data_IF_782392912537
#
_entry.id   IF_782392912537
#
_cell.length_a   1.000
_cell.length_b   1.000
_cell.length_c   1.000
_cell.angle_alpha   90.00
_cell.angle_beta   90.00
_cell.angle_gamma   90.00
#
_symmetry.space_group_name_H-M   'P 1'
#
loop_
_entity.id
_entity.type
_entity.pdbx_description
1 polymer ?
#
# COMPACT_ATOMS: atom_id res chain seq x y z
N UNK A 1 10.01 -3.60 10.10
CA UNK A 1 9.87 -3.36 8.76
C UNK A 1 11.34 -3.10 8.42
N UNK A 2 11.28 -3.02 7.18
CA UNK A 2 12.36 -2.82 5.97
C UNK A 2 11.59 -1.61 6.13
N UNK A 3 12.91 -0.67 5.15
CA UNK A 3 12.84 1.06 5.23
C UNK A 3 11.97 0.94 3.71
N UNK A 4 11.09 2.22 3.30
CA UNK A 4 11.24 2.07 1.85
C UNK A 4 10.72 3.83 1.17
N UNK A 5 10.81 3.76 0.01
CA UNK A 5 11.62 5.08 -0.33
C UNK A 5 10.28 6.17 -1.04
N UNK A 6 10.67 7.84 -0.79
CA UNK A 6 9.88 8.52 -1.38
C UNK A 6 10.56 9.18 -2.62
N UNK A 7 10.25 9.75 -3.59
CA UNK A 7 10.46 10.23 -5.37
C UNK A 7 11.48 11.34 -4.38
N UNK A 8 12.83 11.83 -5.08
CA UNK A 8 13.28 12.59 -4.94
C UNK A 8 13.01 14.09 -5.80
N UNK A 9 12.15 13.78 -6.75
CA UNK A 9 11.46 14.39 -7.99
C UNK A 9 9.97 14.81 -7.68
N UNK A 10 9.47 14.41 -6.57
CA UNK A 10 7.85 14.26 -5.81
C UNK A 10 8.20 15.50 -4.64
N UNK A 11 6.54 16.02 -4.70
CA UNK A 11 7.12 17.21 -3.94
C UNK A 11 5.36 17.06 -3.02
N UNK A 12 4.80 15.45 -3.39
CA UNK A 12 3.26 15.61 -2.28
C UNK A 12 3.46 13.80 -2.44
N UNK A 13 3.92 13.17 -1.27
CA UNK A 13 4.26 12.19 -1.31
C UNK A 13 3.14 11.22 -0.63
N UNK A 14 2.82 10.10 -0.54
CA UNK A 14 2.05 9.34 0.78
C UNK A 14 2.25 8.30 0.12
N UNK A 15 1.69 7.54 2.14
CA UNK A 15 1.36 5.74 1.57
C UNK A 15 -0.24 5.72 1.92
N UNK A 16 -0.37 4.65 1.22
CA UNK A 16 -1.60 4.24 1.20
C UNK A 16 -1.48 2.44 1.29
N UNK A 17 -2.60 2.55 2.79
CA UNK A 17 -2.64 1.48 3.25
C UNK A 17 -3.67 0.69 2.39
N UNK A 18 -3.19 -0.89 2.04
CA UNK A 18 -4.36 -1.32 1.50
C UNK A 18 -4.37 -3.32 1.93
N UNK A 19 -5.68 -3.66 1.89
CA UNK A 19 -5.69 -4.95 1.84
C UNK A 19 -4.73 -5.52 0.80
N UNK A 20 -3.48 -6.57 1.23
CA UNK A 20 -2.90 -6.89 0.20
C UNK A 20 -3.66 -8.81 -0.07
N UNK A 21 -3.71 -8.93 -1.39
CA UNK A 21 -4.37 -10.40 -1.68
C UNK A 21 -3.32 -11.25 -1.84
N UNK A 22 -3.15 -12.94 -1.84
CA UNK A 22 -2.02 -14.09 -2.00
C UNK A 22 -2.97 -14.76 -3.35
N UNK A 23 -3.26 -14.49 -4.69
CA UNK A 23 -3.92 -15.25 -5.42
C UNK A 23 -2.69 -16.04 -6.15
N UNK A 24 -2.99 -17.79 -6.06
CA UNK A 24 -2.21 -18.34 -7.00
C UNK A 24 -2.28 -18.47 -8.34
N UNK A 25 -1.65 -19.51 -8.92
CA UNK A 25 -1.54 -19.78 -10.67
C UNK A 25 -3.04 -19.56 -10.89
N UNK A 26 -3.76 -19.79 -10.86
CA UNK A 26 -5.11 -19.93 -10.93
C UNK A 26 -6.10 -19.01 -10.86
N UNK A 27 -5.77 -17.70 -10.13
CA UNK A 27 -6.52 -16.93 -9.31
C UNK A 27 -7.52 -17.20 -8.07
N UNK A 28 -7.10 -18.22 -7.68
CA UNK A 28 -7.76 -18.63 -6.28
C UNK A 28 -6.90 -17.95 -4.89
N UNK A 29 -8.07 -16.72 -4.43
CA UNK A 29 -7.59 -15.92 -3.23
C UNK A 29 -7.32 -17.16 -2.02
N UNK A 30 -5.86 -17.38 -1.55
CA UNK A 30 -5.34 -18.30 -0.61
C UNK A 30 -4.74 -17.30 0.89
N UNK A 31 -4.78 -16.32 0.74
CA UNK A 31 -4.02 -15.60 1.89
C UNK A 31 -4.35 -14.19 1.62
N UNK A 32 -3.88 -12.93 2.92
CA UNK A 32 -4.12 -12.19 3.29
C UNK A 32 -2.97 -11.46 3.56
N UNK A 33 -2.69 -10.21 3.24
CA UNK A 33 -1.44 -9.46 3.88
C UNK A 33 -1.35 -8.08 3.67
N UNK A 34 -0.67 -7.13 4.93
CA UNK A 34 -1.04 -5.97 4.32
C UNK A 34 0.15 -5.26 3.40
N UNK A 35 -0.38 -4.23 2.71
CA UNK A 35 0.28 -3.47 1.73
C UNK A 35 0.37 -2.24 2.25
N UNK A 36 1.38 -1.76 2.02
CA UNK A 36 1.53 0.08 1.22
C UNK A 36 2.50 0.16 0.26
N UNK A 37 1.13 0.78 -0.35
CA UNK A 37 1.38 1.58 -1.87
C UNK A 37 1.86 2.76 -2.18
N UNK A 38 3.20 3.28 -2.04
CA UNK A 38 3.74 4.62 -1.84
C UNK A 38 3.66 4.97 -3.30
N UNK A 39 2.62 6.27 -3.15
CA UNK A 39 2.33 7.24 -4.25
C UNK A 39 3.30 8.47 -4.10
N UNK A 40 3.59 8.80 -5.21
CA UNK A 40 3.84 10.44 -5.66
C UNK A 40 2.95 10.74 -6.10
N UNK A 41 1.73 11.57 -5.45
CA UNK A 41 0.49 12.64 -5.60
C UNK A 41 0.82 13.60 -6.87
N UNK A 42 2.07 14.14 -6.76
CA UNK A 42 2.25 15.14 -7.40
C UNK A 42 2.34 14.96 -8.64
N UNK A 43 3.42 13.40 -9.08
CA UNK A 43 3.67 13.19 -10.59
C UNK A 43 2.45 12.77 -11.01
N UNK A 44 1.39 11.52 -10.33
CA UNK A 44 0.00 11.42 -11.03
C UNK A 44 -0.67 12.10 -10.78
N UNK A 45 -0.87 13.62 -10.46
CA UNK A 45 -1.50 14.60 -10.57
C UNK A 45 -1.06 14.97 -11.84
N UNK A 46 0.12 15.09 -12.69
CA UNK A 46 0.06 15.98 -13.99
C UNK A 46 -0.42 15.08 -14.94
N UNK A 47 -0.38 14.26 -15.03
CA UNK A 47 -0.96 13.35 -16.08
C UNK A 47 -1.69 12.07 -16.02
N UNK A 48 -2.22 11.57 -15.79
CA UNK A 48 -2.73 10.13 -16.03
C UNK A 48 -2.12 8.76 -16.40
N UNK A 49 -1.42 9.30 -17.65
CA UNK A 49 -0.26 8.79 -18.09
C UNK A 49 0.99 8.21 -16.95
N UNK A 50 0.87 9.38 -16.41
CA UNK A 50 2.07 9.14 -15.08
C UNK A 50 1.87 8.08 -14.17
N UNK A 51 0.55 7.52 -13.82
CA UNK A 51 0.14 6.71 -13.30
C UNK A 51 1.65 5.45 -12.47
N UNK A 52 2.01 5.17 -13.52
CA UNK A 52 2.95 3.98 -13.55
C UNK A 52 4.41 4.58 -12.63
N UNK A 53 4.68 5.82 -13.61
CA UNK A 53 5.66 6.28 -12.76
C UNK A 53 5.61 6.73 -11.02
N UNK A 54 4.33 7.38 -11.17
CA UNK A 54 4.24 7.77 -9.59
C UNK A 54 4.05 6.32 -8.51
N UNK A 55 4.32 5.34 -9.18
CA UNK A 55 3.81 3.96 -8.01
C UNK A 55 4.71 2.86 -8.18
N UNK A 56 5.86 2.98 -9.18
CA UNK A 56 6.73 2.17 -9.63
C UNK A 56 8.05 2.88 -9.82
N UNK A 57 8.66 2.52 -8.80
CA UNK A 57 10.21 3.30 -8.54
C UNK A 57 10.44 2.43 -7.25
N UNK A 58 11.94 2.61 -7.37
CA UNK A 58 12.65 1.05 -6.22
C UNK A 58 12.22 1.66 -4.37
N UNK A 59 11.72 0.61 -4.09
CA UNK A 59 11.09 0.51 -2.78
C UNK A 59 9.94 0.85 -2.40
N UNK A 60 8.79 1.18 -3.56
CA UNK A 60 7.93 2.28 -3.48
C UNK A 60 6.59 1.29 -2.83
N UNK A 61 7.10 -0.15 -2.63
CA UNK A 61 5.61 -0.64 -2.04
C UNK A 61 6.50 -1.71 -1.05
N UNK A 62 5.74 -2.48 0.11
CA UNK A 62 6.42 -2.93 1.04
C UNK A 62 4.70 -4.14 1.54
N UNK A 63 5.10 -5.00 1.87
CA UNK A 63 4.50 -6.25 2.41
C UNK A 63 4.79 -6.92 3.52
N UNK A 64 3.91 -7.24 4.50
CA UNK A 64 3.84 -7.70 5.85
C UNK A 64 2.48 -7.30 6.72
N UNK A 65 2.80 -8.16 7.80
CA UNK A 65 4.04 -9.02 8.45
C UNK A 65 4.05 -10.25 8.20
N UNK A 66 3.16 -10.93 7.80
CA UNK A 66 2.69 -12.25 7.07
C UNK A 66 1.65 -12.41 6.10
N UNK A 67 1.90 -13.32 5.69
CA UNK A 67 0.53 -14.10 4.84
C UNK A 67 -0.33 -14.94 5.93
N UNK A 68 -1.41 -14.26 6.36
CA UNK A 68 -2.12 -14.76 6.76
C UNK A 68 -3.36 -15.21 5.92
N UNK A 69 -3.88 -16.51 6.57
CA UNK A 69 -4.46 -17.82 5.87
C UNK A 69 -5.81 -18.09 6.34
N UNK A 70 -6.64 -18.07 6.90
CA UNK A 70 -8.03 -17.97 7.77
C UNK A 70 -8.77 -18.97 6.80
N UNK A 71 -9.35 -19.91 7.81
CA UNK A 71 -10.40 -20.86 7.17
C UNK A 71 -11.13 -20.52 6.69
N UNK A 72 -11.71 -19.21 6.75
CA UNK A 72 -13.47 -18.28 5.84
C UNK A 72 -12.56 -17.02 5.18
N UNK A 73 -12.95 -16.60 4.54
CA UNK A 73 -12.23 -14.90 4.22
C UNK A 73 -12.81 -13.99 5.53
N UNK A 74 -11.92 -12.82 4.76
CA UNK A 74 -12.09 -11.90 6.00
C UNK A 74 -13.54 -11.50 5.99
N UNK A 75 -13.92 -11.08 7.09
CA UNK A 75 -15.37 -10.29 7.20
C UNK A 75 -15.10 -8.58 6.48
N UNK A 76 -16.43 -7.97 5.90
CA UNK A 76 -16.37 -6.79 5.39
C UNK A 76 -16.17 -5.66 6.39
N UNK A 77 -16.25 -6.09 7.55
CA UNK A 77 -16.39 -4.98 8.94
C UNK A 77 -14.51 -4.92 9.77
N UNK A 78 -14.11 -6.21 8.96
CA UNK A 78 -12.45 -6.02 8.79
C UNK A 78 -11.61 -4.41 8.78
N UNK A 79 -11.08 -4.34 10.20
CA UNK A 79 -10.78 -2.73 9.59
C UNK A 79 -9.56 -2.33 9.38
N UNK A 80 -9.24 -1.33 8.90
CA UNK A 80 -7.55 -1.01 8.64
C UNK A 80 -7.44 0.25 8.73
N UNK A 81 -6.28 0.20 10.01
CA UNK A 81 -5.89 1.78 10.13
C UNK A 81 -4.46 1.70 10.07
N UNK A 82 -4.21 3.48 9.90
CA UNK A 82 -3.15 3.82 9.35
C UNK A 82 -2.42 4.97 10.94
N UNK A 83 -1.40 4.99 11.11
CA UNK A 83 -0.79 6.38 11.59
C UNK A 83 0.24 6.61 11.18
N UNK A 84 0.96 7.47 11.35
CA UNK A 84 2.60 8.34 10.87
C UNK A 84 2.98 8.83 11.72
N UNK A 85 3.77 8.76 12.66
CA UNK A 85 4.66 9.54 13.44
C UNK A 85 5.71 9.52 13.06
N UNK A 86 5.64 11.31 13.07
CA UNK A 86 7.29 12.04 12.77
C UNK A 86 8.02 12.22 13.82
N UNK A 87 9.41 11.90 14.54
CA UNK A 87 9.65 11.93 15.87
C UNK A 87 9.16 11.17 16.95
N UNK A 88 8.38 11.77 17.71
CA UNK A 88 7.58 11.59 19.06
C UNK A 88 6.13 11.85 18.75
N UNK A 89 5.91 12.61 17.64
CA UNK A 89 4.53 12.97 17.40
C UNK A 89 3.66 12.10 16.26
N UNK A 90 2.41 11.92 16.85
CA UNK A 90 1.58 11.30 16.18
C UNK A 90 1.25 12.52 14.88
N UNK A 91 1.81 12.53 13.43
CA UNK A 91 1.33 13.68 12.51
C UNK A 91 -0.25 13.16 11.47
N UNK A 92 -0.49 11.95 11.86
CA UNK A 92 -1.55 11.71 10.71
C UNK A 92 -1.93 10.12 11.38
N UNK A 93 -3.63 10.19 11.50
CA UNK A 93 -4.19 9.12 11.88
C UNK A 93 -5.59 8.68 11.01
N UNK A 94 -5.23 7.76 10.70
CA UNK A 94 -7.51 7.72 10.13
C UNK A 94 -7.28 6.13 9.85
N UNK A 95 -8.74 5.81 9.94
CA UNK A 95 -8.81 4.15 9.76
C UNK A 95 -10.58 4.10 8.73
N UNK A 96 -10.29 3.14 8.28
CA UNK A 96 -11.56 2.40 7.14
C UNK A 96 -11.98 1.14 7.32
N UNK A 97 -12.92 0.57 6.98
CA UNK A 97 -12.73 -0.67 6.66
C UNK A 97 -13.30 -1.69 5.18
N UNK A 98 -13.15 -2.77 5.35
CA UNK A 98 -13.72 -3.19 3.98
C UNK A 98 -15.30 -3.33 3.37
N UNK A 99 -16.44 -2.88 3.81
CA UNK A 99 -17.06 -2.41 3.80
C UNK A 99 -17.41 -1.19 2.27
N UNK A 100 -16.30 -0.52 2.57
CA UNK A 100 -15.63 0.54 1.52
C UNK A 100 -15.75 0.22 0.38
N UNK A 101 -15.26 -1.00 0.24
CA UNK A 101 -14.80 -1.72 -0.97
C UNK A 101 -15.95 -1.62 -1.81
N UNK A 102 -15.54 -0.63 -3.04
CA UNK A 102 -16.64 -1.28 -4.19
C UNK A 102 -16.70 -2.79 -4.62
N UNK A 103 -15.97 -2.45 -5.27
CA UNK A 103 -15.42 -3.93 -6.12
C UNK A 103 -15.31 -5.41 -5.46
N UNK A 104 -15.54 -6.55 -5.31
CA UNK A 104 -15.54 -7.72 -4.63
C UNK A 104 -13.97 -8.59 -4.51
N UNK A 105 -13.40 -8.71 -3.88
CA UNK A 105 -11.91 -9.47 -3.81
C UNK A 105 -11.67 -10.30 -5.34
N UNK A 106 -12.65 -11.28 -5.39
CA UNK A 106 -12.97 -12.25 -6.54
C UNK A 106 -13.17 -11.36 -7.49
N UNK A 107 -13.83 -10.20 -7.86
CA UNK A 107 -13.65 -9.11 -9.23
C UNK A 107 -12.34 -8.81 -9.48
N UNK A 108 -11.59 -7.96 -8.41
CA UNK A 108 -10.23 -7.53 -9.11
C UNK A 108 -9.46 -8.72 -9.03
N UNK A 109 -9.36 -10.10 -8.69
CA UNK A 109 -8.67 -10.91 -8.95
C UNK A 109 -8.81 -11.32 -10.35
N UNK A 110 -10.12 -11.17 -10.74
CA UNK A 110 -10.66 -11.96 -11.75
C UNK A 110 -10.07 -10.63 -13.50
N UNK A 111 -10.14 -9.24 -12.60
CA UNK A 111 -9.96 -8.09 -13.91
C UNK A 111 -7.77 -8.46 -14.29
N UNK A 112 -7.62 -8.87 -13.24
CA UNK A 112 -6.08 -9.15 -13.11
C UNK A 112 -5.57 -10.07 -13.97
N UNK A 113 -6.33 -10.83 -14.04
CA UNK A 113 -5.85 -12.22 -14.48
C UNK A 113 -6.74 -12.46 -16.23
N UNK A 114 -6.95 -11.57 -16.40
CA UNK A 114 -7.57 -11.49 -17.63
C UNK A 114 -6.68 -11.42 -18.84
N UNK A 115 -5.89 -11.48 -18.96
CA UNK A 115 -4.59 -11.44 -20.21
C UNK A 115 -3.73 -11.63 -19.81
N UNK A 116 -3.61 -11.72 -18.85
CA UNK A 116 -2.09 -11.79 -17.72
C UNK A 116 -1.89 -13.07 -17.26
N UNK A 117 -0.65 -13.92 -17.34
CA UNK A 117 -0.65 -15.35 -16.22
C UNK A 117 0.70 -14.69 -15.31
N UNK A 118 0.18 -15.26 -14.45
CA UNK A 118 1.21 -15.30 -12.96
C UNK A 118 1.79 -16.75 -12.62
N UNK A 119 2.57 -17.60 -13.06
CA UNK A 119 3.09 -18.63 -12.80
C UNK A 119 3.46 -19.23 -11.39
N UNK A 120 4.13 -17.94 -10.51
CA UNK A 120 4.18 -18.26 -9.32
C UNK A 120 3.21 -17.54 -8.46
N UNK A 121 2.30 -17.40 -8.66
CA UNK A 121 1.20 -16.82 -7.81
C UNK A 121 1.51 -14.99 -7.82
N UNK A 122 0.53 -14.32 -7.12
CA UNK A 122 0.68 -12.73 -7.59
C UNK A 122 0.22 -11.76 -5.85
N UNK A 123 0.82 -11.07 -5.55
CA UNK A 123 0.23 -10.23 -4.65
C UNK A 123 -0.61 -9.19 -4.94
N UNK A 124 -1.36 -8.97 -4.91
CA UNK A 124 -2.68 -7.79 -5.44
C UNK A 124 -3.12 -6.67 -4.18
N UNK A 125 -2.38 -5.76 -4.49
CA UNK A 125 -3.18 -4.66 -3.73
C UNK A 125 -4.51 -4.06 -3.83
N UNK A 126 -4.85 -3.73 -3.15
CA UNK A 126 -6.79 -3.82 -3.51
C UNK A 126 -7.16 -2.28 -3.65
N UNK A 127 -6.38 -1.38 -3.72
CA UNK A 127 -6.60 -0.19 -3.43
C UNK A 127 -7.14 0.58 -1.95
N UNK A 128 -6.83 1.64 -1.84
CA UNK A 128 -6.86 2.56 -0.57
C UNK A 128 -7.80 3.02 0.04
N UNK A 129 -8.45 3.45 1.31
CA UNK A 129 -9.71 4.50 1.84
C UNK A 129 -8.96 5.18 2.41
N UNK A 130 -8.02 5.49 2.47
CA UNK A 130 -7.60 5.93 3.28
C UNK A 130 -6.21 6.76 2.56
N UNK A 131 -6.17 8.10 2.33
CA UNK A 131 -5.15 9.25 2.21
C UNK A 131 -4.70 10.33 2.65
N UNK A 132 -3.62 10.28 3.76
CA UNK A 132 -4.09 12.00 4.09
C UNK A 132 -3.55 13.23 2.71
N UNK A 133 -4.32 14.31 3.08
CA UNK A 133 -4.92 15.56 2.56
C UNK A 133 -3.56 16.37 1.68
N UNK A 134 -4.00 17.17 0.90
CA UNK A 134 -2.98 18.19 0.52
C UNK A 134 -1.71 19.39 1.22
N UNK A 135 -1.82 18.52 2.28
CA UNK A 135 -1.84 19.53 3.28
C UNK A 135 -0.73 18.87 4.18
N UNK A 136 -0.35 17.39 3.62
CA UNK A 136 0.47 16.48 4.06
C UNK A 136 1.53 15.94 3.01
N UNK A 137 2.53 15.57 3.79
CA UNK A 137 3.56 15.03 2.59
C UNK A 137 4.21 14.05 3.48
N UNK A 138 4.29 12.95 3.25
CA UNK A 138 5.98 12.14 3.98
C UNK A 138 7.02 12.73 3.95
N UNK A 139 8.23 12.21 4.74
CA UNK A 139 9.51 13.05 5.10
C UNK A 139 10.52 11.72 5.57
N UNK A 140 11.69 11.91 4.66
CA UNK A 140 12.73 11.25 6.00
C UNK A 140 12.81 11.02 7.24
N UNK A 141 12.83 9.70 7.49
CA UNK A 141 12.70 9.18 8.78
C UNK A 141 11.07 9.18 9.60
N UNK A 142 9.80 9.49 8.85
CA UNK A 142 8.76 9.06 8.94
C UNK A 142 8.44 7.62 9.40
N UNK A 143 8.17 7.49 10.55
CA UNK A 143 7.56 5.83 10.77
C UNK A 143 6.00 6.07 10.41
N UNK A 144 5.71 4.89 9.56
CA UNK A 144 4.43 4.66 9.01
C UNK A 144 3.93 3.01 9.67
N UNK A 145 2.58 3.04 10.11
CA UNK A 145 2.01 1.65 10.65
C UNK A 145 0.91 1.33 10.25
N UNK A 146 0.70 0.63 9.76
CA UNK A 146 -0.38 0.02 9.33
C UNK A 146 -0.90 -1.42 9.71
N UNK A 147 -2.00 -1.23 10.55
CA UNK A 147 -2.98 -2.07 10.75
C UNK A 147 -3.93 -2.64 10.19
N UNK A 148 -4.13 -3.99 9.85
CA UNK A 148 -5.34 -4.69 9.61
C UNK A 148 -5.82 -5.59 10.40
N UNK A 149 -7.15 -5.57 11.09
CA UNK A 149 -7.49 -6.68 11.97
C UNK A 149 -7.26 -8.07 11.76
N UNK A 150 -6.83 -8.96 12.66
CA UNK A 150 -6.67 -10.52 12.38
C UNK A 150 -5.15 -10.81 11.87
N UNK A 151 -4.74 -9.57 11.17
CA UNK A 151 -3.47 -9.94 9.93
C UNK A 151 -2.25 -9.09 10.76
N UNK A 152 -2.35 -7.80 11.67
CA UNK A 152 -1.33 -7.60 12.33
C UNK A 152 -0.86 -6.22 11.82
N UNK A 153 0.22 -5.71 12.24
CA UNK A 153 0.89 -4.77 11.89
C UNK A 153 1.89 -4.72 11.21
N UNK A 154 1.82 -3.71 10.11
CA UNK A 154 2.87 -3.80 9.17
C UNK A 154 3.68 -2.25 9.40
N UNK A 155 4.75 -1.71 10.02
CA UNK A 155 5.84 -1.37 10.27
C UNK A 155 6.90 -0.90 9.34
N UNK A 156 7.31 0.66 8.34
CA UNK A 156 7.95 1.30 8.16
C UNK A 156 8.37 2.28 7.78
N UNK A 157 9.67 2.70 7.73
CA UNK A 157 10.03 3.85 8.07
C UNK A 157 11.03 4.54 6.39
N UNK A 158 10.34 5.57 6.32
CA UNK A 158 10.59 6.64 4.98
C UNK A 158 12.33 6.62 5.27
N UNK A 159 12.82 5.65 4.40
CA UNK A 159 14.62 5.93 4.05
C UNK A 159 15.09 7.38 3.88
N UNK A 160 16.32 7.63 4.22
CA UNK A 160 17.17 8.99 4.17
C UNK A 160 17.14 9.23 2.41
N UNK A 161 16.64 10.21 1.98
CA UNK A 161 16.51 10.52 0.48
C UNK A 161 18.43 10.51 0.21
N UNK A 162 18.70 9.86 -0.83
CA UNK A 162 20.68 9.65 -1.52
C UNK A 162 20.44 11.38 -2.38
N UNK A 163 21.34 11.78 -2.01
CA UNK A 163 21.49 12.71 -3.05
C UNK A 163 21.28 12.38 -4.12
N UNK A 164 21.04 13.69 -4.74
CA UNK A 164 20.89 13.76 -6.23
C UNK A 164 21.98 13.96 -7.20
N UNK A 165 22.16 12.30 -7.11
CA UNK A 165 23.68 12.42 -8.26
C UNK A 165 23.07 12.81 -9.65
N UNK A 166 23.88 14.19 -9.29
CA UNK A 166 23.91 14.89 -10.86
C UNK A 166 24.36 13.76 -12.24
N UNK A 167 23.51 13.51 -13.20
CA UNK A 167 23.86 13.57 -14.64
C UNK A 167 24.24 14.26 -15.30
#
# INVERSE_FOLDING_TARGET
GKDFRIRNDSTWDVPEPELTLFATSNGKIVGYTIGNDVSSRSIEGENPLYLPQAKTYDACACLGPCIYVPEKPLAKSTRIAMSIERGNEVVFSDETNLEQMKRTLEELVGYLFRETSFPGGVFLMTGTGIVPGTDFTLQSGDKVLIEIESIGTLTNFVAKLKAKTKF
#
